data_IF_910609765630
#
_entry.id   IF_910609765630
#
_cell.length_a   1.000
_cell.length_b   1.000
_cell.length_c   1.000
_cell.angle_alpha   90.00
_cell.angle_beta   90.00
_cell.angle_gamma   90.00
#
_symmetry.space_group_name_H-M   'P 1'
#
loop_
_entity.id
_entity.type
_entity.pdbx_description
1 polymer ?
#
# COMPACT_ATOMS: atom_id res chain seq x y z
N UNK A 1 6.63 24.98 -38.72
CA UNK A 1 6.90 23.75 -39.55
C UNK A 1 7.31 22.91 -38.45
N UNK A 2 7.00 21.67 -38.67
CA UNK A 2 7.58 20.33 -37.73
C UNK A 2 7.35 20.35 -36.37
N UNK A 3 6.59 20.05 -35.92
CA UNK A 3 6.51 19.34 -34.66
C UNK A 3 5.61 18.40 -34.31
N UNK A 4 5.06 17.82 -36.24
CA UNK A 4 4.26 16.73 -36.25
C UNK A 4 4.16 15.44 -36.39
N UNK A 5 6.34 15.91 -36.98
CA UNK A 5 6.88 14.16 -38.04
C UNK A 5 7.50 13.53 -36.64
N UNK A 6 7.63 13.92 -35.77
CA UNK A 6 8.09 12.41 -35.08
C UNK A 6 7.67 11.78 -34.20
N UNK A 7 6.33 11.89 -34.16
CA UNK A 7 5.47 10.70 -33.62
C UNK A 7 4.74 9.74 -34.61
N UNK A 8 5.60 9.49 -35.67
CA UNK A 8 5.17 8.13 -36.68
C UNK A 8 6.47 7.71 -37.18
N UNK A 9 7.62 7.94 -36.49
CA UNK A 9 9.15 6.74 -35.91
C UNK A 9 9.10 6.19 -35.28
N UNK A 10 8.02 5.53 -34.36
CA UNK A 10 8.30 4.88 -32.85
C UNK A 10 7.20 3.46 -33.09
N UNK A 11 6.46 3.63 -34.34
CA UNK A 11 5.34 2.67 -34.33
C UNK A 11 5.94 1.28 -35.39
N UNK A 12 7.07 1.75 -35.71
CA UNK A 12 7.95 0.41 -37.00
C UNK A 12 8.78 -0.08 -36.24
N UNK A 13 8.78 -0.33 -35.27
CA UNK A 13 10.20 -1.08 -34.46
C UNK A 13 9.10 -1.98 -33.46
N UNK A 14 7.68 -2.58 -33.24
CA UNK A 14 7.17 -3.12 -32.56
C UNK A 14 6.83 -4.47 -33.70
N UNK A 15 6.49 -4.10 -34.66
CA UNK A 15 6.32 -5.10 -35.67
C UNK A 15 7.58 -6.18 -35.93
N UNK A 16 8.78 -5.75 -36.02
CA UNK A 16 9.78 -6.62 -36.55
C UNK A 16 9.79 -7.70 -35.41
N UNK A 17 9.41 -7.58 -34.19
CA UNK A 17 9.64 -8.24 -33.14
C UNK A 17 8.78 -9.90 -32.73
N UNK A 18 7.71 -9.71 -33.60
CA UNK A 18 6.88 -10.69 -34.02
C UNK A 18 7.18 -12.00 -34.80
N UNK A 19 7.68 -11.19 -35.64
CA UNK A 19 8.26 -12.17 -36.92
C UNK A 19 9.57 -13.06 -36.73
N UNK A 20 10.21 -12.56 -35.96
CA UNK A 20 11.42 -13.45 -34.91
C UNK A 20 11.18 -14.90 -34.66
N UNK A 21 10.09 -15.33 -34.19
CA UNK A 21 9.42 -16.45 -33.24
C UNK A 21 9.09 -17.43 -34.34
N UNK A 22 8.83 -17.28 -35.89
CA UNK A 22 8.04 -17.84 -36.89
C UNK A 22 8.71 -18.88 -37.91
N UNK A 23 10.21 -19.06 -37.50
CA UNK A 23 10.74 -19.66 -38.68
C UNK A 23 12.05 -20.73 -37.82
N UNK A 24 11.63 -21.83 -36.95
CA UNK A 24 12.21 -22.96 -36.88
C UNK A 24 11.69 -24.38 -36.94
N UNK A 25 11.42 -24.91 -38.23
CA UNK A 25 11.53 -26.48 -38.71
C UNK A 25 12.29 -26.70 -39.86
N UNK A 26 12.71 -27.83 -40.22
CA UNK A 26 11.62 -28.98 -40.09
C UNK A 26 13.17 -30.30 -39.64
N UNK A 27 12.60 -31.62 -39.57
CA UNK A 27 12.49 -32.27 -39.82
C UNK A 27 13.57 -33.66 -38.98
N UNK A 28 13.36 -35.00 -38.36
CA UNK A 28 13.59 -36.03 -39.13
C UNK A 28 13.08 -37.01 -37.74
N UNK A 29 11.33 -37.91 -37.97
CA UNK A 29 11.30 -38.56 -38.82
C UNK A 29 11.28 -40.33 -38.08
N UNK A 30 10.54 -40.99 -38.10
CA UNK A 30 10.17 -42.41 -37.77
C UNK A 30 9.68 -42.84 -36.41
N UNK A 31 8.66 -43.30 -35.55
CA UNK A 31 7.63 -44.35 -36.50
C UNK A 31 6.84 -44.66 -34.99
N UNK A 32 5.20 -44.19 -35.89
CA UNK A 32 4.23 -45.39 -35.75
C UNK A 32 4.10 -45.90 -34.15
N UNK A 33 2.91 -46.10 -33.62
CA UNK A 33 2.19 -47.06 -33.29
C UNK A 33 0.59 -46.52 -32.45
N UNK A 34 -0.41 -46.52 -33.10
CA UNK A 34 -1.35 -46.60 -32.45
C UNK A 34 -1.98 -48.22 -31.06
N UNK A 35 -2.23 -47.36 -29.97
CA UNK A 35 -2.66 -48.29 -29.42
C UNK A 35 -3.64 -47.28 -28.69
N UNK A 36 -4.70 -47.42 -28.69
CA UNK A 36 -5.97 -47.36 -27.35
C UNK A 36 -5.40 -48.15 -26.33
N UNK A 37 -5.09 -47.94 -25.08
CA UNK A 37 -5.84 -48.72 -23.97
C UNK A 37 -5.50 -47.49 -22.59
N UNK A 38 -7.16 -47.30 -21.94
CA UNK A 38 -7.55 -47.99 -20.80
C UNK A 38 -6.78 -47.15 -19.59
N UNK A 39 -7.73 -46.17 -18.38
CA UNK A 39 -7.12 -45.35 -17.40
C UNK A 39 -6.05 -46.27 -16.23
N UNK A 40 -5.33 -45.51 -16.08
CA UNK A 40 -4.02 -46.19 -15.36
C UNK A 40 -3.68 -44.71 -14.16
N UNK A 41 -3.63 -45.14 -13.14
CA UNK A 41 -3.93 -45.50 -11.82
C UNK A 41 -4.05 -44.83 -10.52
N UNK A 42 -5.13 -44.82 -9.50
CA UNK A 42 -5.07 -44.10 -8.26
C UNK A 42 -3.14 -43.97 -7.71
N UNK A 43 -3.84 -43.07 -7.62
CA UNK A 43 -1.70 -42.54 -6.51
C UNK A 43 -1.52 -43.63 -5.30
N UNK A 44 -0.34 -43.30 -5.60
CA UNK A 44 0.69 -43.84 -4.45
C UNK A 44 0.30 -42.77 -3.15
N UNK A 45 0.16 -43.89 -1.60
CA UNK A 45 0.33 -43.06 -0.63
C UNK A 45 1.84 -42.58 -0.64
N UNK A 46 1.34 -40.63 -0.30
CA UNK A 46 3.21 -40.02 -0.58
C UNK A 46 3.58 -39.01 -1.31
N UNK A 47 2.46 -38.80 -2.51
CA UNK A 47 2.39 -38.11 -3.43
C UNK A 47 2.07 -36.73 -2.68
N UNK A 48 2.83 -35.85 -2.04
CA UNK A 48 2.55 -34.88 -1.40
C UNK A 48 2.61 -33.56 -2.35
N UNK A 49 2.03 -34.19 -3.90
CA UNK A 49 1.64 -33.08 -4.73
C UNK A 49 0.79 -32.14 -4.46
N UNK A 50 1.50 -30.99 -3.90
CA UNK A 50 0.90 -29.43 -3.16
C UNK A 50 0.36 -29.29 -4.81
N UNK A 51 -0.94 -29.35 -4.99
CA UNK A 51 -1.72 -28.85 -6.11
C UNK A 51 -2.44 -27.98 -4.92
N UNK A 52 -1.37 -26.40 -5.20
CA UNK A 52 -2.46 -25.33 -4.29
C UNK A 52 -3.24 -25.24 -4.71
N UNK A 53 -4.82 -25.47 -3.75
CA UNK A 53 -5.96 -25.67 -4.32
C UNK A 53 -6.69 -24.75 -5.20
N UNK A 54 -6.33 -24.17 -6.24
CA UNK A 54 -6.55 -22.63 -6.98
C UNK A 54 -8.61 -22.68 -6.56
N UNK A 55 -8.18 -22.56 -5.41
CA UNK A 55 -9.99 -22.13 -5.46
C UNK A 55 -9.93 -20.70 -4.43
N UNK A 56 -11.04 -19.54 -4.62
CA UNK A 56 -11.11 -18.32 -4.50
C UNK A 56 -10.81 -17.56 -5.39
N UNK A 57 -9.75 -17.46 -6.34
CA UNK A 57 -9.68 -16.79 -7.61
C UNK A 57 -11.24 -15.75 -7.86
N UNK A 58 -12.68 -16.53 -7.61
CA UNK A 58 -13.70 -15.96 -7.94
C UNK A 58 -14.44 -16.13 -6.76
N UNK A 59 -13.82 -15.52 -5.23
CA UNK A 59 -14.62 -15.24 -4.10
C UNK A 59 -15.05 -13.90 -4.73
N UNK A 60 -16.23 -13.41 -4.64
CA UNK A 60 -16.67 -11.85 -4.60
C UNK A 60 -15.96 -10.77 -4.19
N UNK A 61 -15.18 -11.35 -2.48
CA UNK A 61 -14.16 -10.54 -1.80
C UNK A 61 -12.69 -10.12 -2.71
N UNK A 62 -12.69 -11.41 -3.28
CA UNK A 62 -11.05 -11.05 -3.84
C UNK A 62 -10.91 -10.10 -5.14
N UNK A 63 -12.44 -10.27 -6.27
CA UNK A 63 -12.94 -9.44 -7.22
C UNK A 63 -12.81 -7.89 -6.70
N UNK A 64 -13.67 -7.59 -5.66
CA UNK A 64 -13.63 -6.34 -5.16
C UNK A 64 -12.09 -5.45 -4.68
N UNK A 65 -10.79 -6.40 -3.87
CA UNK A 65 -9.78 -6.03 -4.00
C UNK A 65 -8.70 -6.03 -4.64
N UNK A 66 -9.24 -7.08 -5.72
CA UNK A 66 -8.30 -6.81 -7.21
C UNK A 66 -7.94 -5.41 -7.80
N UNK A 67 -9.17 -4.75 -7.85
CA UNK A 67 -9.23 -3.31 -8.43
C UNK A 67 -8.59 -2.37 -7.56
N UNK A 68 -8.22 -2.52 -6.04
CA UNK A 68 -7.41 -1.46 -5.72
C UNK A 68 -6.51 -0.67 -5.85
N UNK A 69 -6.59 0.67 -6.18
CA UNK A 69 -5.49 1.88 -6.79
C UNK A 69 -4.34 2.08 -5.41
N UNK A 70 -3.90 0.97 -4.56
CA UNK A 70 -3.05 1.05 -3.87
C UNK A 70 -1.58 2.11 -3.86
N UNK A 71 -1.03 1.57 -4.98
CA UNK A 71 -0.25 2.16 -5.92
C UNK A 71 -0.26 3.85 -5.47
N UNK A 72 -1.32 4.35 -5.96
CA UNK A 72 -1.94 5.79 -6.62
C UNK A 72 -1.98 6.54 -4.64
N UNK A 73 -2.23 5.61 -3.88
CA UNK A 73 -2.55 5.93 -2.43
C UNK A 73 -1.26 5.94 -1.63
N UNK A 74 -0.66 5.05 -1.94
CA UNK A 74 0.94 5.12 -1.49
C UNK A 74 1.66 6.19 -2.20
N UNK A 75 1.28 6.84 -3.14
CA UNK A 75 2.08 8.12 -3.81
C UNK A 75 1.55 9.30 -3.23
N UNK A 76 0.36 9.24 -3.10
CA UNK A 76 -0.10 10.49 -2.34
C UNK A 76 0.29 10.55 -1.08
N UNK A 77 0.08 9.10 -0.16
CA UNK A 77 0.80 9.56 1.60
C UNK A 77 2.18 10.06 1.19
N UNK A 78 3.06 9.38 0.50
CA UNK A 78 4.60 10.02 0.06
C UNK A 78 4.76 10.89 -0.03
N UNK A 79 3.87 11.87 -0.74
CA UNK A 79 3.69 13.16 -1.06
C UNK A 79 3.70 13.51 0.95
N UNK A 80 2.60 13.93 1.40
CA UNK A 80 2.28 13.74 2.38
C UNK A 80 3.38 13.90 3.42
N UNK A 81 3.93 12.20 3.22
CA UNK A 81 5.14 12.25 4.01
C UNK A 81 6.53 13.42 4.21
N UNK A 82 6.94 13.69 2.78
CA UNK A 82 7.71 14.03 2.44
C UNK A 82 7.72 15.56 2.85
N UNK A 83 6.24 15.84 2.93
CA UNK A 83 6.53 17.45 3.21
C UNK A 83 6.86 17.37 5.01
N UNK A 84 5.89 16.67 5.80
CA UNK A 84 6.06 16.91 6.84
C UNK A 84 7.52 16.29 7.50
N UNK A 85 8.34 15.24 6.52
CA UNK A 85 9.68 15.10 6.65
C UNK A 85 10.65 16.45 6.93
N UNK A 86 10.40 17.23 5.47
CA UNK A 86 11.28 17.68 5.08
C UNK A 86 11.15 19.55 6.18
N UNK A 87 9.92 19.43 6.96
CA UNK A 87 9.27 20.58 7.45
C UNK A 87 10.00 20.41 8.76
N UNK A 88 10.07 19.11 9.18
CA UNK A 88 10.83 19.01 10.59
C UNK A 88 11.84 19.19 10.31
N UNK A 89 12.80 18.60 9.30
CA UNK A 89 14.03 18.88 9.19
C UNK A 89 14.31 19.72 8.98
N UNK A 90 13.98 20.71 8.39
CA UNK A 90 14.26 22.40 8.59
C UNK A 90 13.82 22.98 9.65
N UNK A 91 13.18 22.62 10.49
CA UNK A 91 12.69 23.27 11.88
C UNK A 91 14.02 22.86 12.48
N UNK A 92 14.08 21.42 12.47
CA UNK A 92 15.90 21.16 13.63
C UNK A 92 16.55 21.91 12.49
N UNK A 93 16.92 22.40 11.60
CA UNK A 93 18.05 23.53 11.36
C UNK A 93 17.96 24.81 11.90
N UNK A 94 16.71 25.40 11.37
CA UNK A 94 16.77 26.30 12.25
C UNK A 94 16.69 26.75 13.95
N UNK A 95 16.75 25.71 14.61
CA UNK A 95 17.17 25.96 16.03
C UNK A 95 18.76 25.02 16.21
N UNK A 96 19.27 25.06 15.11
CA UNK A 96 20.72 24.26 15.04
C UNK A 96 20.93 22.79 15.71
N UNK A 97 19.94 22.28 15.49
CA UNK A 97 20.27 20.87 16.10
C UNK A 97 20.37 19.67 15.20
N UNK A 98 20.81 18.73 15.25
CA UNK A 98 21.65 17.98 14.57
C UNK A 98 20.32 17.24 13.64
N UNK A 99 20.34 16.66 12.21
CA UNK A 99 19.02 16.39 11.43
C UNK A 99 18.82 15.13 12.12
N UNK A 100 19.58 14.09 12.68
CA UNK A 100 19.40 13.07 12.93
C UNK A 100 18.64 13.13 14.20
N UNK A 101 18.32 13.93 15.35
CA UNK A 101 17.40 14.18 16.30
C UNK A 101 16.72 13.60 15.74
N UNK A 102 16.35 12.42 16.91
CA UNK A 102 15.11 11.46 16.87
C UNK A 102 13.81 12.79 17.76
N UNK A 103 12.58 12.57 16.53
CA UNK A 103 11.50 13.41 16.94
C UNK A 103 10.87 12.63 16.71
N UNK A 104 9.75 12.29 17.16
CA UNK A 104 8.27 11.68 17.59
C UNK A 104 7.43 12.70 17.35
N UNK A 105 6.44 12.85 16.62
CA UNK A 105 5.26 14.32 16.68
C UNK A 105 3.81 13.47 16.27
N UNK A 106 2.98 13.78 17.42
CA UNK A 106 2.08 13.28 17.56
C UNK A 106 1.07 14.21 17.66
N UNK A 107 -0.34 13.55 17.63
CA UNK A 107 -1.42 14.50 17.64
C UNK A 107 -2.15 14.45 18.95
N UNK A 108 -1.96 15.36 19.65
CA UNK A 108 -2.44 15.51 20.78
C UNK A 108 -3.89 16.09 21.28
N UNK A 109 -4.15 16.65 22.42
CA UNK A 109 -5.44 16.55 22.56
C UNK A 109 -6.33 18.11 22.10
N UNK A 110 -7.12 17.88 21.69
CA UNK A 110 -7.54 19.62 20.39
C UNK A 110 -7.33 19.32 19.17
N UNK A 111 -6.28 18.20 18.59
CA UNK A 111 -5.99 18.00 17.52
C UNK A 111 -4.49 19.24 17.16
N UNK A 112 -4.39 19.74 18.09
CA UNK A 112 -2.53 20.41 17.71
C UNK A 112 -1.36 19.16 17.94
N UNK A 113 -0.52 19.40 17.56
CA UNK A 113 0.58 19.09 17.50
C UNK A 113 1.62 19.05 18.28
N UNK A 114 1.65 17.66 19.22
CA UNK A 114 2.75 17.65 20.12
C UNK A 114 4.26 16.87 19.66
N UNK A 115 5.21 17.63 20.32
CA UNK A 115 6.47 17.21 19.71
C UNK A 115 7.35 16.58 20.99
N UNK A 116 7.47 15.21 20.79
CA UNK A 116 8.36 14.42 21.58
C UNK A 116 9.84 14.16 20.81
N UNK A 117 10.97 14.27 22.22
CA UNK A 117 12.50 13.35 21.46
C UNK A 117 13.02 13.99 22.68
N UNK A 118 14.50 13.58 22.62
CA UNK A 118 15.33 14.24 23.07
C UNK A 118 15.61 15.64 22.51
N UNK A 119 15.07 16.58 23.22
CA UNK A 119 15.42 18.05 23.16
C UNK A 119 15.38 18.83 24.29
N UNK A 120 16.13 20.18 24.44
CA UNK A 120 15.40 21.04 25.76
C UNK A 120 14.06 21.32 25.53
N UNK A 121 13.39 21.58 26.91
CA UNK A 121 12.06 21.68 26.64
C UNK A 121 12.05 23.13 26.42
N UNK A 122 12.59 23.66 26.77
CA UNK A 122 12.46 25.67 26.05
C UNK A 122 12.35 25.57 24.41
N UNK A 123 13.14 24.51 23.66
CA UNK A 123 13.36 24.13 22.44
C UNK A 123 12.26 23.05 21.68
N UNK A 124 11.89 22.40 22.32
CA UNK A 124 10.52 21.46 22.38
C UNK A 124 9.40 22.17 22.27
N UNK A 125 9.03 23.29 22.83
CA UNK A 125 7.87 24.10 23.00
C UNK A 125 7.81 25.44 21.74
N UNK A 126 9.26 25.57 21.30
CA UNK A 126 9.02 26.64 20.20
C UNK A 126 9.01 25.85 19.11
N UNK A 127 9.12 24.99 19.13
CA UNK A 127 9.09 24.19 17.91
C UNK A 127 7.80 23.56 17.69
N UNK A 128 7.12 23.26 18.67
CA UNK A 128 5.30 22.95 18.95
C UNK A 128 4.84 24.12 18.82
N UNK A 129 5.12 24.99 18.94
CA UNK A 129 4.38 26.16 18.72
C UNK A 129 4.47 26.81 17.07
N UNK A 130 5.64 26.96 16.56
CA UNK A 130 5.93 26.92 15.29
C UNK A 130 5.13 26.35 14.77
N UNK A 131 4.95 24.62 14.64
CA UNK A 131 4.28 23.97 13.84
C UNK A 131 2.85 23.48 14.42
N UNK A 132 2.37 24.01 14.97
CA UNK A 132 0.89 24.56 15.11
C UNK A 132 0.73 25.88 14.58
N UNK A 133 1.56 26.82 14.09
CA UNK A 133 1.12 28.10 13.47
C UNK A 133 1.18 27.84 12.25
N UNK A 134 2.21 26.64 11.47
CA UNK A 134 2.02 26.62 10.11
C UNK A 134 0.99 25.28 9.90
N UNK A 135 -0.23 26.08 9.09
CA UNK A 135 -1.38 25.46 8.55
C UNK A 135 -1.52 24.52 7.53
N UNK A 136 -0.21 24.53 6.47
CA UNK A 136 0.42 23.41 5.94
C UNK A 136 1.00 21.94 6.45
N UNK A 137 1.49 22.72 7.29
CA UNK A 137 2.03 21.44 8.00
C UNK A 137 0.68 20.70 8.87
N UNK A 138 0.20 21.56 9.59
CA UNK A 138 -1.07 21.02 10.04
C UNK A 138 -1.86 19.78 9.15
N UNK A 139 -2.22 20.21 8.07
CA UNK A 139 -3.13 19.99 7.22
C UNK A 139 -2.59 18.56 6.61
N UNK A 140 -1.52 18.53 6.27
CA UNK A 140 -0.44 17.02 5.84
C UNK A 140 -0.31 16.17 7.10
N UNK A 141 0.01 17.17 8.08
CA UNK A 141 0.05 15.42 9.17
C UNK A 141 -1.23 15.20 9.81
N UNK A 142 -2.36 15.80 9.78
CA UNK A 142 -3.78 15.32 9.59
C UNK A 142 -4.12 14.26 8.90
N UNK A 143 -4.24 14.77 7.55
CA UNK A 143 -4.28 13.67 6.64
C UNK A 143 -3.54 12.62 6.67
N UNK A 144 -1.93 12.52 7.04
CA UNK A 144 -1.30 11.35 6.79
C UNK A 144 -1.50 10.22 8.65
N UNK A 145 -1.81 11.53 9.28
CA UNK A 145 -2.46 10.53 10.52
C UNK A 145 -3.47 9.98 10.70
N UNK A 146 -4.72 9.85 9.23
CA UNK A 146 -5.77 9.35 9.14
C UNK A 146 -5.53 8.21 8.29
N UNK A 147 -4.59 8.80 7.00
CA UNK A 147 -4.67 8.29 6.06
C UNK A 147 -3.34 6.63 6.18
N UNK A 148 -2.48 6.99 6.48
CA UNK A 148 -1.76 6.08 6.88
C UNK A 148 -2.05 4.98 7.59
N UNK A 149 -2.90 4.89 8.66
CA UNK A 149 -3.18 3.48 9.28
C UNK A 149 -4.16 3.11 8.87
N UNK A 150 -5.19 3.48 7.78
CA UNK A 150 -6.03 2.90 7.02
C UNK A 150 -4.80 2.35 5.67
N UNK A 151 -4.45 2.55 5.00
CA UNK A 151 -3.31 2.13 4.44
C UNK A 151 -2.30 1.11 4.62
N UNK A 152 -2.11 1.37 5.58
CA UNK A 152 -1.16 -0.07 6.23
C UNK A 152 -2.19 -0.95 6.51
N UNK A 153 -3.62 -1.32 7.39
CA UNK A 153 -4.41 -2.26 7.70
C UNK A 153 -4.47 -2.37 6.30
N UNK A 154 -4.98 -1.86 5.19
CA UNK A 154 -5.58 -2.39 3.85
C UNK A 154 -4.61 -3.58 3.05
N UNK A 155 -2.96 -2.85 2.88
CA UNK A 155 -2.00 -3.21 2.37
C UNK A 155 -1.80 -4.41 3.08
N UNK A 156 -1.67 -4.84 4.45
CA UNK A 156 -1.88 -5.89 4.81
C UNK A 156 -2.53 -6.94 4.85
N UNK A 157 -3.81 -6.33 4.73
CA UNK A 157 -4.61 -7.13 4.92
C UNK A 157 -4.96 -7.94 3.24
N UNK A 158 -4.76 -6.89 2.39
CA UNK A 158 -4.45 -7.73 1.03
C UNK A 158 -3.14 -8.63 1.02
N UNK A 159 -1.98 -8.81 1.50
CA UNK A 159 -1.06 -9.42 1.52
C UNK A 159 -0.83 -10.50 2.36
N UNK A 160 -2.12 -10.84 3.48
CA UNK A 160 -2.49 -11.52 4.04
C UNK A 160 -3.51 -12.61 3.10
N UNK A 161 -4.19 -11.88 2.51
CA UNK A 161 -5.32 -12.38 1.52
C UNK A 161 -4.11 -13.08 0.68
N UNK A 162 -3.81 -12.97 -0.02
CA UNK A 162 -2.52 -13.06 -1.31
C UNK A 162 -1.80 -14.35 -0.86
N UNK A 163 -1.22 -14.57 0.54
CA UNK A 163 -0.21 -15.09 0.99
C UNK A 163 -0.82 -16.35 1.43
N UNK A 164 -1.68 -16.10 2.22
CA UNK A 164 -2.53 -17.43 2.73
C UNK A 164 -4.26 -18.11 2.38
N UNK A 165 -4.63 -17.07 1.65
CA UNK A 165 -6.05 -17.28 1.22
C UNK A 165 -7.32 -16.41 2.14
N UNK A 166 -6.60 -15.92 3.00
CA UNK A 166 -7.56 -15.68 4.37
C UNK A 166 -8.49 -14.44 3.79
N UNK A 167 -9.85 -14.45 3.86
CA UNK A 167 -10.90 -13.83 3.38
C UNK A 167 -10.76 -12.80 5.14
N UNK A 168 -10.68 -11.81 4.95
CA UNK A 168 -10.59 -10.56 5.96
C UNK A 168 -12.64 -9.78 5.99
N UNK A 169 -13.06 -10.11 6.44
CA UNK A 169 -14.10 -9.41 6.75
C UNK A 169 -14.39 -8.09 6.96
N UNK A 170 -13.41 -7.22 7.69
CA UNK A 170 -13.44 -6.05 7.85
C UNK A 170 -12.65 -5.62 6.43
N UNK A 171 -11.93 -6.22 5.90
CA UNK A 171 -11.78 -5.39 4.52
C UNK A 171 -12.44 -5.58 3.56
N UNK A 172 -13.17 -6.72 3.55
CA UNK A 172 -14.59 -6.58 2.60
C UNK A 172 -15.55 -5.43 2.96
N UNK A 173 -15.88 -5.02 4.13
CA UNK A 173 -17.10 -4.17 4.68
C UNK A 173 -16.58 -2.49 4.25
N UNK A 174 -14.58 -2.66 4.04
CA UNK A 174 -14.24 -1.57 3.53
C UNK A 174 -14.41 -0.98 2.00
N UNK A 175 -14.42 -2.64 1.36
CA UNK A 175 -14.46 -2.20 -0.11
C UNK A 175 -15.54 -2.38 -0.64
N UNK A 176 -16.02 -1.29 -1.40
CA UNK A 176 -16.84 -1.16 -1.89
C UNK A 176 -17.06 -1.96 -3.13
N UNK A 177 -18.62 -2.32 -3.78
CA UNK A 177 -18.35 -3.35 -4.78
C UNK A 177 -18.25 -2.09 -6.15
N UNK A 178 -18.60 -0.65 -6.25
CA UNK A 178 -18.27 -0.25 -6.85
C UNK A 178 -16.91 0.91 -6.46
N UNK A 179 -15.76 0.66 -7.82
CA UNK A 179 -14.61 0.95 -7.79
C UNK A 179 -14.71 2.53 -7.65
N UNK A 180 -15.38 3.30 -7.88
CA UNK A 180 -15.40 4.60 -7.99
C UNK A 180 -15.35 5.20 -6.38
N UNK A 181 -16.24 4.17 -5.47
CA UNK A 181 -16.39 4.66 -3.89
C UNK A 181 -15.15 4.11 -3.19
N UNK A 182 -14.07 3.35 -3.96
CA UNK A 182 -12.93 2.85 -3.29
C UNK A 182 -11.95 4.04 -3.41
N UNK A 183 -11.84 5.40 -3.55
CA UNK A 183 -10.58 6.04 -2.82
C UNK A 183 -10.36 6.09 -1.75
N UNK A 184 -9.10 6.53 -1.72
CA UNK A 184 -8.84 6.81 -0.36
C UNK A 184 -9.37 7.59 0.73
N UNK A 185 -9.37 8.62 0.27
CA UNK A 185 -10.93 9.28 1.33
C UNK A 185 -11.94 8.54 1.62
N UNK A 186 -12.74 7.55 0.50
CA UNK A 186 -13.77 6.79 1.18
C UNK A 186 -13.42 5.55 1.63
N UNK A 187 -12.38 5.17 1.67
CA UNK A 187 -11.54 3.84 2.51
C UNK A 187 -11.84 4.46 3.71
N UNK A 188 -10.83 5.33 4.26
CA UNK A 188 -10.95 6.21 5.29
C UNK A 188 -11.85 6.36 6.24
N UNK A 189 -12.81 7.22 5.34
CA UNK A 189 -14.35 6.89 6.05
C UNK A 189 -14.74 6.11 6.58
N UNK A 190 -14.88 5.11 5.78
CA UNK A 190 -15.33 3.74 6.33
C UNK A 190 -14.87 2.97 7.04
N UNK A 191 -13.35 3.48 7.26
CA UNK A 191 -12.78 2.47 8.72
C UNK A 191 -12.45 3.13 9.47
N UNK A 192 -12.63 4.46 9.55
CA UNK A 192 -13.00 5.47 10.65
C UNK A 192 -14.57 4.73 11.51
N UNK A 193 -15.80 5.27 10.45
CA UNK A 193 -16.58 4.40 10.79
C UNK A 193 -16.60 3.20 11.26
N UNK A 194 -16.18 2.10 10.95
CA UNK A 194 -16.10 0.77 11.32
C UNK A 194 -15.22 1.14 12.99
N UNK A 195 -14.28 1.65 13.03
CA UNK A 195 -13.56 1.79 14.33
C UNK A 195 -14.31 2.18 14.98
N UNK A 196 -14.67 3.36 14.54
CA UNK A 196 -16.07 3.67 15.93
C UNK A 196 -17.03 2.99 16.38
N UNK A 197 -17.71 2.31 15.73
CA UNK A 197 -18.49 1.22 15.95
C UNK A 197 -18.19 0.26 16.72
N UNK A 198 -16.89 -0.39 16.43
CA UNK A 198 -16.18 -1.24 17.04
C UNK A 198 -15.73 -1.12 18.17
N UNK A 199 -15.28 0.02 18.23
CA UNK A 199 -14.77 0.62 19.69
C UNK A 199 -15.82 0.39 20.96
N UNK A 200 -17.01 -0.35 20.79
CA UNK A 200 -17.75 -0.55 21.78
C UNK A 200 -17.31 -2.03 22.33
N UNK A 201 -16.73 -2.93 21.53
CA UNK A 201 -16.15 -3.85 22.14
C UNK A 201 -14.70 -3.84 22.98
N UNK A 202 -14.34 -3.84 24.10
CA UNK A 202 -12.73 -4.06 24.43
C UNK A 202 -11.91 -4.13 23.82
N UNK A 203 -10.76 -3.66 23.09
CA UNK A 203 -9.74 -2.91 23.26
C UNK A 203 -9.08 -2.83 23.88
N UNK A 204 -7.79 -3.22 24.70
CA UNK A 204 -7.46 -2.10 25.65
C UNK A 204 -6.46 -0.99 25.27
N UNK A 205 -6.88 0.53 26.23
CA UNK A 205 -6.62 1.63 25.88
C UNK A 205 -5.36 1.85 25.71
N UNK A 206 -4.39 1.19 25.60
CA UNK A 206 -2.83 1.30 24.99
C UNK A 206 -2.32 1.23 23.95
N UNK A 207 -2.99 0.50 23.33
CA UNK A 207 -2.99 -0.11 21.76
C UNK A 207 -3.55 0.45 20.53
N UNK A 208 -4.19 1.73 21.24
CA UNK A 208 -5.05 2.69 20.27
C UNK A 208 -4.16 3.62 19.99
N UNK A 209 -2.96 3.26 19.16
CA UNK A 209 -1.70 3.62 18.91
C UNK A 209 -2.12 4.83 18.00
N UNK A 210 -2.21 6.59 19.17
CA UNK A 210 -2.19 7.48 18.52
C UNK A 210 -1.23 7.64 17.32
N UNK A 211 -1.27 8.02 16.11
CA UNK A 211 -0.71 7.73 14.91
C UNK A 211 0.25 9.13 15.50
N UNK A 212 1.38 8.30 15.25
CA UNK A 212 2.98 8.94 15.58
C UNK A 212 3.62 8.97 14.51
N UNK A 213 4.08 10.07 13.87
CA UNK A 213 5.23 10.11 12.71
C UNK A 213 6.90 10.21 13.58
N UNK A 214 7.40 9.75 13.44
CA UNK A 214 8.75 9.65 13.70
C UNK A 214 9.56 9.80 12.84
N UNK A 215 10.46 10.96 12.91
CA UNK A 215 11.30 11.47 12.00
C UNK A 215 12.88 10.57 12.93
N UNK A 216 13.18 9.41 11.85
CA UNK A 216 14.60 9.06 12.40
C UNK A 216 15.41 8.69 11.00
N UNK A 217 16.50 9.29 11.02
CA UNK A 217 16.60 9.69 9.08
C UNK A 217 17.77 8.28 9.47
N UNK A 218 18.11 7.73 10.39
CA UNK A 218 18.57 6.07 10.06
C UNK A 218 17.71 5.07 9.38
N UNK A 219 17.07 5.14 8.19
CA UNK A 219 16.68 4.29 7.47
C UNK A 219 17.16 4.28 6.13
#
# INVERSE_FOLDING_TARGET
MSLLASLIQASGRFQQAMDSRQSAKPASEQAQTTTTKAPEAAGTPGDDRFTPSGRDQDSEGSLKTRNLSVAEYKQTIAQDLSHVRETLRHKLAEYNLNPSTALNVTKGEGGRTQVEGTLPDAVRARIEQDLNNNRSFQESFSRLSTNEPTLHFVDNALKLNQAYGVHNSLLDALVSENQQFNGLQDLVHRYDNLKRNAGGTEISAEDARRYAFNLNTRA
#
